data_IF_497725721707
#
_entry.id   IF_497725721707
#
_cell.length_a   1.000
_cell.length_b   1.000
_cell.length_c   1.000
_cell.angle_alpha   90.00
_cell.angle_beta   90.00
_cell.angle_gamma   90.00
#
_symmetry.space_group_name_H-M   'P 1'
#
loop_
_entity.id
_entity.type
_entity.pdbx_description
1 polymer ?
#
# COMPACT_ATOMS: atom_id res chain seq x y z
N UNK A 1 29.27 -7.14 -9.58
CA UNK A 1 29.26 -8.18 -10.40
C UNK A 1 28.01 -8.71 -10.02
N UNK A 2 27.05 -8.73 -11.32
CA UNK A 2 25.69 -9.80 -10.50
C UNK A 2 25.90 -11.09 -10.98
N UNK A 3 25.20 -11.84 -10.46
CA UNK A 3 25.21 -13.72 -10.59
C UNK A 3 24.25 -13.46 -11.62
N UNK A 4 24.15 -14.28 -12.71
CA UNK A 4 23.09 -14.36 -13.88
C UNK A 4 22.35 -15.74 -13.27
N UNK A 5 20.98 -15.60 -12.95
CA UNK A 5 19.72 -16.31 -12.71
C UNK A 5 18.97 -16.95 -13.93
N UNK A 6 19.51 -18.23 -14.60
CA UNK A 6 18.61 -19.07 -15.61
C UNK A 6 17.29 -19.10 -15.50
N UNK A 7 16.43 -18.39 -16.49
CA UNK A 7 14.75 -19.10 -16.49
C UNK A 7 14.59 -20.04 -16.71
N UNK A 8 13.75 -20.66 -15.94
CA UNK A 8 12.84 -21.50 -16.51
C UNK A 8 11.86 -21.24 -17.13
N UNK A 9 12.01 -22.14 -18.21
CA UNK A 9 11.29 -22.28 -19.22
C UNK A 9 9.45 -22.40 -19.12
N UNK A 10 8.88 -22.71 -20.31
CA UNK A 10 7.55 -22.76 -19.82
C UNK A 10 7.17 -24.53 -20.22
N UNK A 11 6.27 -24.78 -18.76
CA UNK A 11 4.89 -25.60 -19.92
C UNK A 11 3.91 -25.80 -19.00
N UNK A 12 2.53 -26.34 -19.18
CA UNK A 12 1.26 -26.06 -19.21
C UNK A 12 0.61 -26.83 -17.81
N UNK A 13 0.26 -26.59 -16.55
CA UNK A 13 -1.23 -27.39 -16.34
C UNK A 13 -2.25 -26.38 -15.28
N UNK A 14 -3.01 -25.57 -16.08
CA UNK A 14 -3.85 -25.51 -15.97
C UNK A 14 -5.04 -26.27 -14.67
N UNK A 15 -4.63 -26.37 -13.95
CA UNK A 15 -5.51 -26.63 -12.38
C UNK A 15 -6.00 -26.16 -11.75
N UNK A 16 -7.15 -25.96 -11.30
CA UNK A 16 -8.36 -25.40 -10.83
C UNK A 16 -7.98 -25.61 -9.42
N UNK A 17 -8.32 -24.68 -8.28
CA UNK A 17 -7.21 -25.24 -6.89
C UNK A 17 -8.53 -25.93 -6.04
N UNK A 18 -8.12 -26.96 -5.50
CA UNK A 18 -9.40 -27.64 -4.68
C UNK A 18 -9.57 -27.12 -3.67
N UNK A 19 -10.64 -26.92 -3.29
CA UNK A 19 -11.32 -26.78 -2.18
C UNK A 19 -10.75 -27.17 -0.71
N UNK A 20 -10.57 -26.20 -0.12
CA UNK A 20 -9.91 -26.48 1.55
C UNK A 20 -8.49 -26.49 1.53
N UNK A 21 -7.77 -25.31 1.01
CA UNK A 21 -6.32 -25.35 1.48
C UNK A 21 -6.38 -24.53 2.64
N UNK A 22 -6.05 -25.70 4.13
CA UNK A 22 -5.47 -25.27 5.44
C UNK A 22 -3.95 -25.14 4.76
N UNK A 23 -3.46 -23.65 5.00
CA UNK A 23 -2.23 -23.70 4.77
C UNK A 23 -1.50 -24.06 6.00
N UNK A 24 -1.09 -25.46 5.39
CA UNK A 24 -0.05 -25.39 7.05
C UNK A 24 1.23 -24.51 7.21
N UNK A 25 1.25 -24.57 8.34
CA UNK A 25 2.09 -23.43 8.95
C UNK A 25 3.47 -24.11 8.39
N UNK A 26 3.98 -24.20 7.20
CA UNK A 26 5.41 -24.13 7.25
C UNK A 26 6.55 -23.47 7.82
N UNK A 27 7.01 -23.61 8.58
CA UNK A 27 8.27 -22.98 9.35
C UNK A 27 8.17 -21.84 8.44
N UNK A 28 8.31 -20.60 8.75
CA UNK A 28 8.75 -19.40 7.83
C UNK A 28 10.22 -18.96 8.79
N UNK A 29 10.85 -19.38 7.30
CA UNK A 29 12.55 -18.58 8.14
C UNK A 29 12.85 -17.46 7.68
N UNK A 30 13.07 -17.01 9.10
CA UNK A 30 13.20 -15.55 9.34
C UNK A 30 14.71 -15.25 8.99
N UNK A 31 14.79 -14.25 8.09
CA UNK A 31 15.82 -13.63 7.89
C UNK A 31 16.73 -12.27 8.00
N UNK A 32 17.22 -11.94 8.64
CA UNK A 32 17.35 -10.24 9.33
C UNK A 32 18.79 -10.25 8.52
N UNK A 33 18.32 -8.98 8.00
CA UNK A 33 19.17 -8.73 7.44
C UNK A 33 20.12 -7.60 8.01
N UNK A 34 21.63 -7.05 7.69
CA UNK A 34 22.05 -6.23 8.66
C UNK A 34 22.47 -4.78 8.15
N UNK A 35 20.93 -4.62 7.63
CA UNK A 35 20.28 -3.16 7.56
C UNK A 35 19.71 -2.33 8.81
N UNK A 36 19.67 -1.27 9.13
CA UNK A 36 18.41 -0.65 9.85
C UNK A 36 18.29 0.44 9.47
N UNK A 37 17.00 0.71 8.89
CA UNK A 37 15.93 1.86 8.68
C UNK A 37 15.52 2.62 9.99
N UNK A 38 15.74 3.79 9.92
CA UNK A 38 15.47 4.94 10.80
C UNK A 38 13.75 5.67 10.49
N UNK A 39 13.47 5.66 9.13
CA UNK A 39 12.32 6.74 8.46
C UNK A 39 10.93 5.43 8.17
N UNK A 40 11.87 4.74 6.76
CA UNK A 40 10.89 3.62 6.07
C UNK A 40 12.04 2.84 5.72
N UNK A 41 11.08 1.90 5.35
CA UNK A 41 11.63 0.60 4.50
C UNK A 41 10.83 0.26 3.19
N UNK A 42 10.92 0.14 2.22
CA UNK A 42 10.22 0.22 0.86
C UNK A 42 10.59 -1.40 0.43
N UNK A 43 9.64 -2.22 0.32
CA UNK A 43 9.55 -3.47 -0.26
C UNK A 43 8.66 -3.67 -1.63
N UNK A 44 9.63 -4.20 -2.57
CA UNK A 44 8.48 -4.33 -4.25
C UNK A 44 9.71 -4.97 -4.70
N UNK A 45 9.11 -5.33 -6.05
CA UNK A 45 9.89 -5.79 -7.13
C UNK A 45 11.26 -4.97 -7.50
N UNK A 46 12.23 -5.90 -7.94
CA UNK A 46 13.19 -5.40 -8.22
C UNK A 46 12.97 -4.40 -9.71
N UNK A 47 12.50 -5.01 -11.03
CA UNK A 47 11.90 -4.54 -12.19
C UNK A 47 10.53 -4.12 -12.30
N UNK A 48 10.69 -2.74 -12.28
CA UNK A 48 9.17 -1.51 -11.98
C UNK A 48 8.23 -1.89 -13.19
N UNK A 49 8.49 -2.83 -14.05
CA UNK A 49 7.25 -3.96 -14.72
C UNK A 49 6.81 -4.63 -14.41
N UNK A 50 7.00 -5.25 -13.31
CA UNK A 50 6.75 -6.09 -12.11
C UNK A 50 5.76 -6.09 -11.12
N UNK A 51 4.73 -6.91 -10.94
CA UNK A 51 4.04 -6.57 -9.73
C UNK A 51 4.71 -7.40 -8.76
N UNK A 52 4.77 -6.72 -7.45
CA UNK A 52 4.83 -7.10 -6.13
C UNK A 52 4.03 -8.45 -5.68
N UNK A 53 4.34 -9.89 -5.55
CA UNK A 53 3.06 -10.70 -5.19
C UNK A 53 3.42 -11.09 -3.98
N UNK A 54 3.08 -10.56 -2.53
CA UNK A 54 3.22 -10.14 -1.32
C UNK A 54 2.63 -11.15 -0.34
N UNK A 55 2.72 -11.72 0.24
CA UNK A 55 1.72 -12.38 1.52
C UNK A 55 2.23 -11.72 2.89
N UNK A 56 1.03 -10.87 3.29
CA UNK A 56 1.66 -9.93 4.14
C UNK A 56 0.33 -10.45 5.45
N UNK A 57 1.26 -10.35 6.42
CA UNK A 57 0.38 -10.41 8.22
C UNK A 57 0.92 -9.55 8.45
N UNK A 58 -0.58 -8.86 9.46
CA UNK A 58 0.11 -7.53 10.20
C UNK A 58 -0.38 -8.30 11.80
N UNK A 59 0.77 -8.26 12.86
CA UNK A 59 0.62 -8.64 14.22
C UNK A 59 -0.19 -10.52 14.13
N UNK A 60 -0.40 -10.71 14.70
CA UNK A 60 -0.98 -11.97 15.02
C UNK A 60 -2.25 -12.11 13.71
N UNK A 61 -2.59 -11.29 13.22
CA UNK A 61 -3.78 -11.29 12.25
C UNK A 61 -3.94 -12.89 10.75
N UNK A 62 -4.67 -12.20 10.45
CA UNK A 62 -4.82 -13.16 9.08
C UNK A 62 -3.61 -13.08 8.31
N UNK A 63 -2.88 -14.08 7.14
CA UNK A 63 -2.46 -13.67 5.63
C UNK A 63 -3.05 -13.62 4.97
N UNK A 64 -2.97 -12.05 4.63
CA UNK A 64 -3.29 -11.71 3.00
C UNK A 64 -2.52 -11.87 2.01
N UNK A 65 -3.00 -12.23 0.71
CA UNK A 65 -2.41 -12.62 -1.23
C UNK A 65 -2.30 -11.08 -1.15
N UNK A 66 -1.30 -10.15 -1.31
CA UNK A 66 -1.72 -8.73 -1.89
C UNK A 66 -0.60 -8.64 -3.41
N UNK A 67 -1.09 -8.14 -4.41
CA UNK A 67 -0.65 -7.34 -6.04
C UNK A 67 -0.59 -6.39 -5.73
N UNK A 68 0.82 -5.56 -5.76
CA UNK A 68 0.67 -4.05 -5.64
C UNK A 68 2.21 -3.70 -6.03
N UNK A 69 2.37 -2.59 -6.50
CA UNK A 69 3.55 -1.97 -6.94
C UNK A 69 4.81 -2.19 -5.33
N UNK A 70 4.57 -2.10 -4.62
CA UNK A 70 4.79 -2.64 -3.43
C UNK A 70 4.62 -2.23 -2.26
N UNK A 71 5.17 -2.11 -0.58
CA UNK A 71 5.24 -1.83 0.57
C UNK A 71 6.21 -0.95 1.14
N UNK A 72 5.39 0.01 1.69
CA UNK A 72 6.28 0.89 2.44
C UNK A 72 5.79 0.88 4.31
N UNK A 73 6.82 0.70 4.85
CA UNK A 73 6.54 0.69 6.31
C UNK A 73 7.46 1.55 6.69
N UNK A 74 6.67 2.57 8.12
CA UNK A 74 7.51 3.46 8.59
C UNK A 74 7.37 3.67 9.50
N UNK A 75 8.43 4.66 10.27
CA UNK A 75 8.16 5.26 11.63
C UNK A 75 7.88 6.30 12.07
N UNK A 76 7.75 6.41 13.17
CA UNK A 76 7.26 8.22 13.68
C UNK A 76 7.93 9.02 12.79
N UNK A 77 9.44 8.65 13.32
CA UNK A 77 10.13 9.83 12.16
C UNK A 77 10.45 9.81 11.01
N UNK A 78 10.02 8.51 10.47
CA UNK A 78 9.63 8.53 8.54
C UNK A 78 8.03 8.99 8.57
N UNK A 79 7.12 9.33 9.20
CA UNK A 79 6.01 10.00 8.80
C UNK A 79 5.74 11.26 8.03
N UNK A 80 6.41 11.91 8.40
CA UNK A 80 7.20 13.15 7.97
C UNK A 80 7.71 13.31 6.53
N UNK A 81 8.27 11.82 6.43
CA UNK A 81 8.88 12.69 4.76
C UNK A 81 8.04 11.54 3.99
N UNK A 82 8.61 10.94 3.44
CA UNK A 82 8.44 9.67 2.04
C UNK A 82 7.16 9.12 2.41
N UNK A 83 6.62 8.70 3.29
CA UNK A 83 5.18 8.62 3.84
C UNK A 83 4.18 9.42 3.95
N UNK A 84 4.64 10.73 4.10
CA UNK A 84 3.63 11.86 3.94
C UNK A 84 3.66 12.42 2.80
N UNK A 85 4.58 12.26 1.93
CA UNK A 85 4.43 12.69 0.40
C UNK A 85 3.61 12.04 -0.37
N UNK A 86 3.58 10.97 0.20
CA UNK A 86 2.35 9.94 -0.77
C UNK A 86 1.51 9.64 -0.33
N UNK A 87 0.75 10.20 0.89
CA UNK A 87 -0.27 10.22 1.60
C UNK A 87 -1.18 11.00 1.75
N UNK A 88 -0.06 12.09 1.21
CA UNK A 88 -1.13 13.46 1.23
C UNK A 88 -2.01 14.26 0.59
N UNK A 89 -2.98 14.85 1.21
CA UNK A 89 -4.34 15.65 -0.21
C UNK A 89 -3.54 16.92 0.15
N UNK A 90 -4.00 17.19 -1.64
CA UNK A 90 -3.12 18.19 -2.25
C UNK A 90 -4.76 19.29 -1.47
N UNK A 91 -4.52 20.48 -1.22
CA UNK A 91 -5.63 21.18 -1.30
C UNK A 91 -6.34 21.38 -2.56
N UNK A 92 -6.03 21.76 -3.59
CA UNK A 92 -7.15 21.35 -5.12
C UNK A 92 -7.57 20.10 -5.03
N UNK A 93 -7.34 19.18 -4.60
CA UNK A 93 -7.70 17.80 -4.80
C UNK A 93 -9.14 18.09 -3.89
N UNK A 94 -8.84 18.43 -3.04
CA UNK A 94 -9.84 18.16 -2.04
C UNK A 94 -10.79 19.43 -2.32
N UNK A 95 -11.22 20.59 -2.78
CA UNK A 95 -11.46 21.43 -3.36
C UNK A 95 -12.83 20.59 -4.13
N UNK A 96 -11.57 19.95 -5.43
CA UNK A 96 -12.33 19.34 -6.13
C UNK A 96 -13.60 18.31 -5.61
N UNK A 97 -13.15 17.42 -4.78
CA UNK A 97 -14.01 16.48 -3.88
C UNK A 97 -15.05 16.96 -3.24
N UNK A 98 -14.87 18.23 -2.40
CA UNK A 98 -16.05 19.08 -1.72
C UNK A 98 -16.76 19.43 -3.04
N UNK A 99 -16.57 19.92 -4.49
CA UNK A 99 -17.46 19.97 -5.65
C UNK A 99 -17.89 19.21 -5.83
N UNK A 100 -17.91 17.91 -6.25
CA UNK A 100 -18.47 16.76 -6.33
C UNK A 100 -19.56 16.21 -5.54
N UNK A 101 -18.95 16.39 -4.09
CA UNK A 101 -20.05 16.04 -3.47
C UNK A 101 -20.96 17.03 -3.26
N UNK A 102 -20.88 18.04 -2.98
CA UNK A 102 -22.10 18.92 -3.15
C UNK A 102 -23.09 18.65 -4.39
N UNK A 103 -22.41 18.65 -5.67
CA UNK A 103 -23.71 18.32 -6.82
C UNK A 103 -24.07 16.16 -6.34
N UNK A 104 -23.20 15.52 -6.19
CA UNK A 104 -23.69 14.70 -6.26
C UNK A 104 -25.06 13.76 -5.04
N UNK A 105 -24.60 15.26 -3.69
CA UNK A 105 -25.63 14.42 -2.24
C UNK A 105 -26.58 15.80 -2.17
N UNK A 106 -26.49 16.81 -3.13
CA UNK A 106 -27.40 17.79 -2.74
C UNK A 106 -27.58 18.64 -1.57
N UNK A 107 -25.73 18.15 -1.25
CA UNK A 107 -25.22 18.52 0.09
C UNK A 107 -24.71 20.03 -0.03
N UNK A 108 -24.98 21.42 0.98
CA UNK A 108 -24.43 22.73 1.24
C UNK A 108 -22.78 22.26 1.79
N UNK A 109 -22.36 22.47 0.61
CA UNK A 109 -21.00 21.92 1.11
C UNK A 109 -20.12 23.26 0.79
N UNK A 110 -19.79 24.11 1.67
CA UNK A 110 -19.09 25.16 1.62
C UNK A 110 -17.44 24.67 1.04
N UNK A 111 -17.56 24.85 -0.71
CA UNK A 111 -16.51 24.57 -1.43
C UNK A 111 -15.48 25.88 -1.57
N UNK A 112 -14.64 26.54 -0.72
CA UNK A 112 -13.88 27.22 -0.97
C UNK A 112 -12.10 26.78 -0.57
N UNK A 113 -11.38 27.61 -0.99
CA UNK A 113 -10.23 27.32 -1.35
C UNK A 113 -9.52 27.00 0.42
N UNK A 114 -9.87 27.84 0.96
CA UNK A 114 -9.57 28.25 2.58
C UNK A 114 -10.15 26.80 3.68
N UNK A 115 -11.80 26.33 2.97
CA UNK A 115 -12.15 25.34 3.67
C UNK A 115 -11.34 24.07 3.44
N UNK A 116 -11.24 24.03 1.96
CA UNK A 116 -10.47 22.57 1.54
C UNK A 116 -8.75 22.84 2.10
N UNK A 117 -8.37 23.84 2.20
CA UNK A 117 -6.73 23.73 2.63
C UNK A 117 -7.17 23.48 4.15
N UNK A 118 -7.92 23.48 4.90
CA UNK A 118 -8.33 23.40 6.41
C UNK A 118 -8.54 21.91 6.61
N UNK A 119 -9.20 21.49 5.46
CA UNK A 119 -9.41 20.05 5.46
C UNK A 119 -8.38 19.20 5.02
N UNK A 120 -7.78 19.39 3.92
CA UNK A 120 -6.36 18.91 3.78
C UNK A 120 -5.42 18.71 4.71
N UNK A 121 -5.00 20.06 5.58
CA UNK A 121 -4.81 20.27 6.90
C UNK A 121 -4.81 19.36 8.09
N UNK A 122 -6.19 18.94 8.31
CA UNK A 122 -6.69 17.89 9.24
C UNK A 122 -6.44 17.04 8.84
N UNK A 123 -6.63 16.82 7.62
CA UNK A 123 -5.81 15.02 7.33
C UNK A 123 -4.87 14.74 7.34
N UNK A 124 -3.89 15.40 6.80
CA UNK A 124 -2.68 15.47 6.66
C UNK A 124 -1.80 15.33 8.09
N UNK A 125 -2.30 15.98 9.13
CA UNK A 125 -2.49 16.03 10.06
C UNK A 125 -1.89 14.60 11.17
N UNK A 126 -3.08 13.62 10.61
CA UNK A 126 -3.44 12.45 10.91
C UNK A 126 -2.09 11.29 10.48
N UNK A 127 -1.57 11.91 8.89
CA UNK A 127 -0.41 11.23 8.60
C UNK A 127 0.75 11.02 9.57
N UNK A 128 0.99 12.26 9.92
CA UNK A 128 2.16 11.84 11.38
C UNK A 128 1.64 11.81 12.33
N UNK A 129 2.72 10.88 13.06
CA UNK A 129 2.68 10.14 14.41
C UNK A 129 4.10 11.07 14.89
N UNK A 130 3.94 10.09 16.52
CA UNK A 130 5.37 10.34 17.32
C UNK A 130 6.65 10.15 16.83
N UNK A 131 7.34 10.21 17.27
CA UNK A 131 8.81 9.68 16.57
C UNK A 131 9.33 8.86 18.02
N UNK A 132 8.59 8.78 19.06
CA UNK A 132 8.56 7.93 20.11
C UNK A 132 7.71 6.69 19.66
N UNK A 133 6.35 6.94 19.06
CA UNK A 133 5.73 5.44 19.31
C UNK A 133 6.37 4.44 18.95
N UNK A 134 5.84 3.70 19.32
CA UNK A 134 5.70 1.82 19.01
C UNK A 134 5.12 1.30 18.39
N UNK A 135 4.53 2.08 17.04
CA UNK A 135 3.58 1.78 16.32
C UNK A 135 4.05 2.18 15.04
N UNK A 136 4.52 1.07 14.27
CA UNK A 136 4.67 1.27 12.48
C UNK A 136 3.24 1.61 11.82
N UNK A 137 3.56 2.29 10.81
CA UNK A 137 3.01 2.82 9.78
C UNK A 137 2.51 2.18 8.46
N UNK A 138 1.89 1.72 7.76
CA UNK A 138 2.13 1.31 6.41
C UNK A 138 1.06 1.82 5.50
N UNK A 139 1.91 1.69 4.27
CA UNK A 139 1.19 1.66 2.67
C UNK A 139 1.25 1.10 1.72
N UNK A 140 0.45 0.31 1.27
CA UNK A 140 -0.08 -0.54 0.11
C UNK A 140 -0.12 0.33 -1.30
N UNK A 141 1.28 0.64 -2.41
CA UNK A 141 1.06 0.73 -3.20
C UNK A 141 0.47 0.40 -4.75
N UNK A 142 -0.26 1.36 -5.16
CA UNK A 142 -1.25 1.13 -6.73
C UNK A 142 -1.35 -0.50 -6.64
N UNK A 143 -2.48 -1.19 -5.34
CA UNK A 143 -3.16 -2.12 -4.75
C UNK A 143 -3.95 -2.77 -6.43
N UNK A 144 -3.79 -3.12 -6.48
CA UNK A 144 -4.22 -4.49 -7.97
C UNK A 144 -5.58 -4.95 -7.50
N UNK A 145 -6.57 -5.06 -7.59
CA UNK A 145 -8.13 -5.75 -7.09
C UNK A 145 -8.77 -5.99 -8.80
N UNK A 146 -8.95 -7.17 -8.49
CA UNK A 146 -9.73 -7.90 -9.56
C UNK A 146 -11.03 -7.95 -9.84
N UNK A 147 -11.86 -6.81 -9.25
CA UNK A 147 -12.64 -7.08 -8.97
C UNK A 147 -13.96 -7.09 -9.88
N UNK A 148 -13.69 -5.68 -10.54
CA UNK A 148 -14.58 -5.88 -12.18
C UNK A 148 -13.87 -5.85 -13.42
N UNK A 149 -12.88 -7.26 -13.45
CA UNK A 149 -12.55 -7.29 -15.24
C UNK A 149 -13.40 -7.83 -15.76
N UNK A 150 -14.08 -7.42 -16.96
CA UNK A 150 -15.17 -8.06 -17.64
C UNK A 150 -14.13 -9.33 -18.28
N UNK A 151 -15.18 -10.40 -18.42
CA UNK A 151 -14.63 -11.78 -19.06
C UNK A 151 -14.67 -11.37 -20.43
N UNK A 152 -13.08 -11.90 -21.08
CA UNK A 152 -12.86 -11.63 -22.40
C UNK A 152 -13.35 -12.44 -22.99
N UNK A 153 -14.14 -12.04 -24.30
CA UNK A 153 -14.88 -12.78 -25.10
C UNK A 153 -14.15 -13.41 -26.31
#
# INVERSE_FOLDING_TARGET
RYVHMSRPADSPDVARPPSGVRCADEPLTTKVLPFLALNEVFIGESVTSRVSMLRLQIDNGRWTHTKSSGLCVTTGTGSTSWHFSINCLRTHSVLELMRILGEEFDVKVEASLEKARQVAENYNQKLMFAADSQHLAYSVREYITFEDWPTPR
#
